data_IF_339550637689
#
_entry.id   IF_339550637689
#
_cell.length_a   1.000
_cell.length_b   1.000
_cell.length_c   1.000
_cell.angle_alpha   90.00
_cell.angle_beta   90.00
_cell.angle_gamma   90.00
#
_symmetry.space_group_name_H-M   'P 1'
#
loop_
_entity.id
_entity.type
_entity.pdbx_description
1 polymer ?
#
# COMPACT_ATOMS: atom_id res chain seq x y z
N UNK A 1 -6.93 -2.72 5.23
CA UNK A 1 -6.92 -3.23 4.10
C UNK A 1 -5.94 -4.64 4.80
N UNK A 2 -4.59 -4.78 5.30
CA UNK A 2 -4.11 -6.33 5.92
C UNK A 2 -4.98 -7.24 6.10
N UNK A 3 -5.99 -7.13 7.51
CA UNK A 3 -6.89 -8.02 8.30
C UNK A 3 -8.00 -8.69 6.79
N UNK A 4 -8.45 -7.20 6.14
CA UNK A 4 -9.29 -8.08 5.36
C UNK A 4 -8.83 -9.33 4.56
N UNK A 5 -7.68 -8.68 3.75
CA UNK A 5 -6.93 -9.44 2.98
C UNK A 5 -6.85 -10.94 3.18
N UNK A 6 -6.03 -11.08 4.96
CA UNK A 6 -5.27 -12.51 5.14
C UNK A 6 -6.68 -13.05 5.37
N UNK A 7 -7.77 -12.55 5.94
CA UNK A 7 -8.84 -13.75 5.98
C UNK A 7 -9.82 -14.22 4.66
N UNK A 8 -9.58 -13.40 3.72
CA UNK A 8 -9.63 -13.99 2.64
C UNK A 8 -9.36 -15.17 2.34
N UNK A 9 -7.99 -14.77 2.06
CA UNK A 9 -6.94 -16.09 1.92
C UNK A 9 -5.14 -15.21 2.17
N UNK A 10 -4.07 -16.05 3.10
CA UNK A 10 -2.95 -15.95 3.09
C UNK A 10 -1.98 -15.83 1.96
N UNK A 11 -2.36 -16.84 1.15
CA UNK A 11 -1.24 -16.59 0.17
C UNK A 11 -1.60 -15.23 -1.21
N UNK A 12 -2.66 -14.85 -0.74
CA UNK A 12 -2.95 -13.28 -1.29
C UNK A 12 -2.34 -12.40 -0.43
N UNK A 13 -2.27 -12.25 0.40
CA UNK A 13 -1.63 -11.28 1.23
C UNK A 13 -0.08 -12.01 1.23
N UNK A 14 0.89 -13.14 0.95
CA UNK A 14 1.96 -13.00 0.70
C UNK A 14 2.10 -12.75 -0.65
N UNK A 15 1.07 -12.71 -1.59
CA UNK A 15 1.27 -11.79 -2.82
C UNK A 15 1.50 -10.72 -3.00
N UNK A 16 0.91 -9.72 -1.75
CA UNK A 16 0.57 -8.32 -1.67
C UNK A 16 2.27 -7.93 -1.04
N UNK A 17 3.01 -8.28 -0.02
CA UNK A 17 4.20 -8.14 0.22
C UNK A 17 4.96 -8.49 -0.19
N UNK A 18 5.36 -10.04 -1.00
CA UNK A 18 6.28 -10.50 -1.40
C UNK A 18 6.59 -10.15 -3.15
N UNK A 19 5.24 -10.13 -3.34
CA UNK A 19 4.93 -9.65 -5.16
C UNK A 19 4.81 -11.04 -5.57
N UNK A 20 4.57 -11.13 -6.67
CA UNK A 20 4.35 -12.52 -7.68
C UNK A 20 5.81 -13.17 -8.24
N UNK A 21 6.73 -12.76 -7.76
CA UNK A 21 8.08 -12.79 -8.00
C UNK A 21 8.67 -14.09 -7.44
N UNK A 22 8.41 -15.27 -7.69
CA UNK A 22 8.86 -16.37 -7.10
C UNK A 22 10.29 -17.03 -7.15
N UNK A 23 11.44 -17.61 -6.37
CA UNK A 23 12.73 -18.22 -6.48
C UNK A 23 13.38 -18.10 -7.37
N UNK A 24 13.93 -17.59 -8.42
CA UNK A 24 14.64 -18.74 -9.74
C UNK A 24 15.61 -19.47 -8.71
N UNK A 25 15.46 -20.78 -8.87
CA UNK A 25 16.34 -21.86 -8.11
C UNK A 25 16.63 -22.35 -9.96
N UNK A 26 17.91 -22.09 -9.84
CA UNK A 26 18.37 -22.44 -10.93
C UNK A 26 18.87 -24.26 -10.74
N UNK A 27 17.45 -24.61 -11.43
CA UNK A 27 18.27 -26.00 -11.10
C UNK A 27 17.62 -26.70 -12.80
N UNK A 28 18.99 -27.55 -13.03
CA UNK A 28 18.57 -28.57 -14.63
C UNK A 28 17.68 -29.16 -15.16
N UNK A 29 17.03 -29.04 -16.30
CA UNK A 29 16.67 -29.67 -17.10
C UNK A 29 15.09 -30.46 -16.99
N UNK A 30 14.28 -29.79 -17.79
CA UNK A 30 13.01 -29.93 -19.02
C UNK A 30 12.55 -30.94 -18.48
N UNK A 31 12.14 -31.62 -17.49
CA UNK A 31 10.74 -32.43 -16.73
C UNK A 31 10.05 -31.04 -16.09
N UNK A 32 10.38 -30.05 -15.36
CA UNK A 32 9.87 -29.31 -14.07
C UNK A 32 9.29 -27.87 -14.70
N UNK A 33 9.63 -28.04 -16.17
CA UNK A 33 9.26 -26.90 -16.92
C UNK A 33 7.81 -26.56 -16.59
N UNK A 34 6.84 -27.40 -16.68
CA UNK A 34 5.10 -27.76 -16.67
C UNK A 34 4.60 -27.49 -15.77
N UNK A 35 5.02 -27.81 -14.13
CA UNK A 35 4.86 -27.37 -13.13
C UNK A 35 4.94 -26.22 -12.63
N UNK A 36 6.34 -25.74 -12.90
CA UNK A 36 6.88 -24.23 -13.11
C UNK A 36 6.32 -22.93 -13.68
N UNK A 37 5.58 -23.37 -15.10
CA UNK A 37 4.63 -22.66 -15.65
C UNK A 37 3.08 -22.36 -15.48
N UNK A 38 2.66 -23.66 -14.51
CA UNK A 38 1.40 -23.78 -14.02
C UNK A 38 1.68 -23.10 -12.98
N UNK A 39 2.22 -22.86 -11.70
CA UNK A 39 2.79 -22.21 -10.59
C UNK A 39 2.62 -21.01 -10.91
N UNK A 40 3.72 -20.38 -12.15
CA UNK A 40 3.71 -18.73 -12.73
C UNK A 40 2.34 -18.29 -13.09
N UNK A 41 1.69 -18.96 -13.36
CA UNK A 41 0.13 -18.79 -13.64
C UNK A 41 -0.69 -18.36 -12.81
N UNK A 42 -0.61 -19.48 -11.80
CA UNK A 42 -1.23 -19.41 -10.49
C UNK A 42 -0.93 -18.08 -9.43
N UNK A 43 0.60 -17.66 -9.66
CA UNK A 43 1.14 -16.47 -8.68
C UNK A 43 0.13 -15.33 -9.77
N UNK A 44 0.30 -15.99 -11.17
CA UNK A 44 -0.08 -14.58 -11.95
C UNK A 44 -1.83 -14.33 -11.25
N UNK A 45 -2.69 -15.59 -11.37
CA UNK A 45 -3.93 -15.31 -10.99
C UNK A 45 -4.02 -14.88 -9.32
N UNK A 46 -3.41 -15.12 -8.67
CA UNK A 46 -3.44 -14.80 -7.00
C UNK A 46 -3.02 -13.18 -7.17
N UNK A 47 -1.96 -12.54 -8.09
CA UNK A 47 -1.63 -11.14 -7.99
C UNK A 47 -3.18 -10.60 -9.06
N UNK A 48 -3.13 -10.98 -9.89
CA UNK A 48 -4.88 -10.08 -10.61
C UNK A 48 -5.86 -10.26 -8.90
N UNK A 49 -6.33 -11.28 -8.77
CA UNK A 49 -7.31 -11.58 -7.42
C UNK A 49 -7.06 -10.21 -6.72
N UNK A 50 -5.89 -10.35 -5.91
CA UNK A 50 -5.61 -9.46 -5.07
C UNK A 50 -5.58 -7.82 -5.17
N UNK A 51 -5.02 -7.52 -6.79
CA UNK A 51 -5.00 -6.23 -7.46
C UNK A 51 -6.83 -5.81 -7.10
N UNK A 52 -7.58 -6.71 -7.97
CA UNK A 52 -9.16 -6.48 -7.40
C UNK A 52 -9.31 -6.41 -6.63
N UNK A 53 -9.27 -6.81 -5.31
CA UNK A 53 -9.54 -6.19 -3.85
C UNK A 53 -9.18 -5.17 -3.51
N UNK A 54 -7.96 -5.14 -3.67
CA UNK A 54 -7.19 -3.37 -3.74
C UNK A 54 -8.37 -2.67 -4.12
N UNK A 55 -8.19 -2.02 -5.34
CA UNK A 55 -9.06 -1.54 -6.46
C UNK A 55 -10.09 -1.28 -6.09
N UNK A 56 -11.09 -1.98 -5.28
CA UNK A 56 -12.31 -2.09 -5.09
C UNK A 56 -12.32 -1.13 -3.73
N UNK A 57 -11.18 -1.18 -2.58
CA UNK A 57 -11.15 -0.46 -1.59
C UNK A 57 -10.48 0.52 -1.54
N UNK A 58 -10.62 1.03 -2.82
CA UNK A 58 -9.37 2.69 -3.26
C UNK A 58 -10.86 4.04 -3.14
N UNK A 59 -10.28 4.58 -2.98
CA UNK A 59 -10.79 6.25 -3.51
C UNK A 59 -10.35 6.30 -5.03
N UNK A 60 -11.09 6.72 -5.44
CA UNK A 60 -11.02 7.34 -7.08
C UNK A 60 -9.65 8.63 -7.29
N UNK A 61 -9.12 9.36 -6.16
CA UNK A 61 -7.85 9.78 -6.36
C UNK A 61 -6.41 8.81 -5.90
N UNK A 62 -6.63 7.91 -5.23
CA UNK A 62 -6.01 7.13 -4.83
C UNK A 62 -5.60 6.05 -5.82
N UNK A 63 -6.75 5.49 -6.67
CA UNK A 63 -6.68 5.09 -7.94
C UNK A 63 -5.88 5.32 -9.07
N UNK A 64 -5.73 6.95 -9.17
CA UNK A 64 -5.55 7.32 -9.90
C UNK A 64 -3.70 7.27 -10.25
N UNK A 65 -3.44 7.33 -9.03
CA UNK A 65 -1.71 7.26 -8.77
C UNK A 65 -1.35 5.87 -8.89
N UNK A 66 -1.94 4.77 -8.36
CA UNK A 66 -1.53 3.52 -8.40
C UNK A 66 -1.84 2.51 -9.95
N UNK A 67 -2.87 3.47 -10.72
CA UNK A 67 -3.59 2.69 -11.99
C UNK A 67 -2.57 1.59 -12.99
N UNK A 68 -1.44 2.78 -12.94
CA UNK A 68 -0.29 2.27 -14.06
C UNK A 68 0.38 0.94 -13.67
N UNK A 69 0.49 0.36 -12.01
CA UNK A 69 1.32 0.10 -11.62
C UNK A 69 0.92 -1.55 -11.56
N UNK A 70 2.05 -2.21 -12.17
CA UNK A 70 2.94 -3.93 -12.82
C UNK A 70 2.06 -4.85 -12.14
N UNK A 71 2.75 -4.47 -10.84
CA UNK A 71 2.24 -5.88 -9.43
C UNK A 71 1.38 -5.36 -8.18
N UNK A 72 1.35 -6.13 -7.88
CA UNK A 72 -0.12 -5.60 -6.47
C UNK A 72 1.14 -5.72 -5.76
N UNK A 73 2.19 -5.73 -5.49
CA UNK A 73 3.31 -5.02 -4.46
C UNK A 73 3.54 -4.06 -4.53
N UNK A 74 3.88 -3.48 -5.99
CA UNK A 74 3.72 -1.87 -6.14
C UNK A 74 2.87 -1.24 -5.86
N UNK A 75 1.95 -1.84 -6.19
CA UNK A 75 0.62 -1.12 -5.86
C UNK A 75 0.58 -1.03 -3.86
N UNK A 76 0.79 -1.84 -3.46
CA UNK A 76 0.73 -1.75 -1.95
C UNK A 76 1.79 -1.11 -1.26
N UNK A 77 3.45 -0.97 -1.88
CA UNK A 77 4.22 0.28 -1.32
C UNK A 77 4.19 1.27 -1.90
N UNK A 78 3.08 1.65 -2.67
CA UNK A 78 2.85 2.73 -3.02
C UNK A 78 1.89 3.25 -2.14
N UNK A 79 0.78 2.85 -2.10
CA UNK A 79 0.05 2.73 -0.77
C UNK A 79 0.19 3.38 0.40
N UNK A 80 1.22 2.69 1.00
CA UNK A 80 2.33 2.49 2.07
C UNK A 80 2.37 3.96 2.12
N UNK A 81 3.27 4.26 1.18
CA UNK A 81 3.74 5.61 1.13
C UNK A 81 3.32 6.65 0.87
N UNK A 82 2.13 6.75 0.62
CA UNK A 82 0.91 7.59 -0.07
C UNK A 82 0.07 8.17 1.41
N UNK A 83 0.13 6.81 2.58
CA UNK A 83 -0.51 7.20 3.45
C UNK A 83 0.37 7.69 4.74
N UNK A 84 1.56 7.46 4.90
CA UNK A 84 2.52 8.04 5.85
C UNK A 84 2.64 9.01 4.98
N UNK A 85 3.07 9.68 3.69
CA UNK A 85 3.08 11.79 3.32
C UNK A 85 2.03 11.73 4.13
N UNK A 86 0.43 11.58 3.90
CA UNK A 86 -0.87 12.72 4.33
C UNK A 86 -1.20 12.52 5.89
N UNK A 87 -0.32 11.51 6.82
CA UNK A 87 0.17 11.13 7.93
C UNK A 87 0.73 12.89 8.15
N UNK A 88 2.00 12.78 7.57
CA UNK A 88 3.05 13.97 8.05
C UNK A 88 2.46 15.09 7.61
N UNK A 89 1.95 14.89 6.90
CA UNK A 89 1.30 16.81 5.96
C UNK A 89 0.01 16.61 7.58
N UNK A 90 -0.70 15.87 7.60
CA UNK A 90 -1.97 15.91 8.60
C UNK A 90 -1.38 16.89 10.26
N UNK A 91 -0.29 15.88 11.04
CA UNK A 91 0.85 15.85 12.22
C UNK A 91 0.81 17.78 11.80
N UNK A 92 1.70 18.17 10.53
CA UNK A 92 2.15 19.00 10.76
C UNK A 92 1.26 20.40 10.36
N UNK A 93 0.20 20.21 9.70
CA UNK A 93 -1.62 20.87 9.69
C UNK A 93 -1.88 21.43 11.08
N UNK A 94 -1.52 20.56 12.10
CA UNK A 94 -2.11 20.46 13.57
C UNK A 94 -1.27 20.89 13.81
N UNK A 95 0.28 20.58 14.05
CA UNK A 95 1.31 21.68 14.83
C UNK A 95 0.94 23.23 14.99
N UNK A 96 0.87 23.35 12.92
CA UNK A 96 0.84 24.77 13.18
C UNK A 96 -0.47 25.70 13.40
N UNK A 97 -1.64 25.05 13.23
CA UNK A 97 -2.65 25.45 14.27
C UNK A 97 -2.88 25.84 15.44
N UNK A 98 -2.40 24.54 16.17
CA UNK A 98 -1.51 24.71 17.86
C UNK A 98 -1.25 25.95 17.77
N UNK A 99 0.37 26.43 17.25
CA UNK A 99 1.47 26.99 17.53
C UNK A 99 0.39 28.87 17.35
N UNK A 100 -0.68 28.33 16.22
CA UNK A 100 -1.05 29.97 15.84
C UNK A 100 -2.74 30.44 17.21
N UNK A 101 -2.68 29.56 17.78
CA UNK A 101 -3.52 29.30 18.79
C UNK A 101 -3.18 29.58 20.06
N UNK A 102 -1.75 29.25 20.35
CA UNK A 102 -0.72 29.38 21.31
C UNK A 102 -0.41 30.98 21.05
N UNK A 103 -0.04 31.47 20.19
CA UNK A 103 0.49 33.20 19.48
C UNK A 103 -0.36 33.97 19.80
N UNK A 104 -2.31 33.65 19.79
CA UNK A 104 -3.34 34.59 19.95
C UNK A 104 -3.53 34.83 21.91
N UNK A 105 -3.51 33.75 22.59
CA UNK A 105 -3.42 33.80 23.76
C UNK A 105 -2.48 34.57 24.18
N UNK A 106 -0.96 34.98 23.76
CA UNK A 106 -0.16 35.49 24.28
C UNK A 106 -0.32 36.96 24.46
N UNK A 107 -0.95 37.70 23.24
CA UNK A 107 -1.32 38.41 22.59
C UNK A 107 -2.24 39.43 23.25
N UNK A 108 -3.59 38.43 23.86
CA UNK A 108 -4.61 38.94 24.32
C UNK A 108 -4.31 39.50 25.64
N UNK A 109 -3.39 38.61 26.46
CA UNK A 109 -3.27 38.79 27.73
C UNK A 109 -2.02 39.76 28.22
N UNK A 110 -1.44 39.96 27.32
CA UNK A 110 -0.21 41.36 26.73
C UNK A 110 -1.39 42.60 26.93
N UNK A 111 -2.54 43.06 26.61
CA UNK A 111 -3.47 44.04 25.93
C UNK A 111 -4.25 44.41 26.90
N UNK A 112 -4.13 43.46 27.71
CA UNK A 112 -5.33 44.71 29.01
C UNK A 112 -4.70 44.94 30.40
N UNK A 113 -3.40 44.85 30.30
CA UNK A 113 -2.68 45.41 31.48
C UNK A 113 -2.35 46.99 31.72
#
# INVERSE_FOLDING_TARGET
MTSFIQSVDYDLWDIVVLGPEMPKETISKTRMRYDEKEKEKEMMKLNSKAKHIIFYALSSNEFDHISSCNSTKVIWDKLEDMHKVKNVERTISCLMALKESESESDEEDASEG
#
